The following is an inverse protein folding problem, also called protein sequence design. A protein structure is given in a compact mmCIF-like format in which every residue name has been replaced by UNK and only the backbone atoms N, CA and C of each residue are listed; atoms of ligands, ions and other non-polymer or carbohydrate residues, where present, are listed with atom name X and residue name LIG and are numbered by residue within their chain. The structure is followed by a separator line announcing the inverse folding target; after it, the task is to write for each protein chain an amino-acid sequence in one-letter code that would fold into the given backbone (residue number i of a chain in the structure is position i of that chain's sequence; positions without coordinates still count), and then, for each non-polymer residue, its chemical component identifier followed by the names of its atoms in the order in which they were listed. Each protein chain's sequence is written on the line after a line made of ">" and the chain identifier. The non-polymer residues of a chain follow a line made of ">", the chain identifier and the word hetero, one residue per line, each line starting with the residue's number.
data_IF_592731499128
#
_entry.id   IF_592731499128
#
_cell.length_a   1.000
_cell.length_b   1.000
_cell.length_c   1.000
_cell.angle_alpha   90.00
_cell.angle_beta   90.00
_cell.angle_gamma   90.00
#
_symmetry.space_group_name_H-M   'P 1'
#
loop_
_entity.id
_entity.type
_entity.pdbx_description
1 polymer ?
#
# COMPACT_ATOMS: atom_id res chain seq x y z
N UNK A 1 2.27 -3.85 -10.99
CA UNK A 1 1.56 -5.11 -10.31
C UNK A 1 2.46 -5.39 -9.25
N UNK A 2 1.42 -6.42 -8.01
CA UNK A 2 2.17 -6.54 -7.06
C UNK A 2 1.51 -8.54 -6.80
N UNK A 3 2.23 -8.96 -5.71
CA UNK A 3 2.28 -10.19 -5.40
C UNK A 3 0.69 -9.97 -4.17
N UNK A 4 0.83 -9.34 -3.15
CA UNK A 4 0.43 -8.71 -2.52
C UNK A 4 1.15 -9.69 -0.62
N UNK A 5 2.58 -10.24 -1.69
CA UNK A 5 3.61 -10.80 -0.02
C UNK A 5 4.89 -9.31 -0.01
N UNK A 6 4.37 -9.34 1.12
CA UNK A 6 5.37 -8.18 1.89
C UNK A 6 6.87 -8.18 1.72
N UNK A 7 7.80 -7.33 1.82
CA UNK A 7 8.93 -7.63 1.91
C UNK A 7 9.52 -7.28 2.95
N UNK A 8 9.04 -5.76 3.50
CA UNK A 8 9.32 -5.23 4.74
C UNK A 8 8.25 -4.11 5.60
N UNK A 9 8.69 -3.48 6.00
CA UNK A 9 7.86 -2.06 6.53
C UNK A 9 8.55 -0.48 6.92
N UNK A 10 8.03 0.14 6.77
CA UNK A 10 8.53 1.40 6.60
C UNK A 10 7.48 1.77 7.70
N UNK A 11 8.24 3.05 7.80
CA UNK A 11 7.56 4.49 8.64
C UNK A 11 7.50 5.73 7.84
N UNK A 12 6.10 6.33 8.37
CA UNK A 12 5.54 7.58 7.40
C UNK A 12 6.54 8.76 8.31
N UNK A 13 7.73 8.99 7.55
CA UNK A 13 8.25 10.56 8.35
C UNK A 13 7.85 11.67 8.14
N UNK A 14 6.81 11.64 7.06
CA UNK A 14 6.26 13.13 6.60
C UNK A 14 5.44 13.08 5.70
N UNK A 15 4.04 13.85 5.85
CA UNK A 15 3.26 13.47 5.26
C UNK A 15 2.52 14.60 4.65
N UNK A 16 2.57 16.00 3.95
CA UNK A 16 2.69 17.24 3.33
C UNK A 16 1.87 17.11 2.70
N UNK A 17 0.18 17.36 3.27
CA UNK A 17 -0.62 17.68 2.29
C UNK A 17 -0.58 19.41 1.86
N UNK A 18 -0.75 19.40 0.69
CA UNK A 18 -0.42 20.98 -0.28
C UNK A 18 -1.66 20.75 -1.35
N UNK A 19 -2.87 21.72 -0.78
CA UNK A 19 -4.48 21.42 -1.28
C UNK A 19 -4.67 20.40 -1.11
N UNK A 20 -5.00 19.34 -2.57
CA UNK A 20 -5.41 18.57 -2.46
C UNK A 20 -5.04 17.01 -2.35
N UNK A 21 -3.78 17.33 -2.93
CA UNK A 21 -2.15 16.12 -3.22
C UNK A 21 -1.82 16.28 -1.74
N UNK A 22 -0.60 15.10 -1.58
CA UNK A 22 0.09 14.62 -0.46
C UNK A 22 1.30 14.42 -0.57
N UNK A 23 2.41 14.95 -0.18
CA UNK A 23 3.87 14.34 -0.37
C UNK A 23 4.06 13.57 0.78
N UNK A 24 4.12 12.53 0.34
CA UNK A 24 4.72 11.56 1.18
C UNK A 24 6.28 10.70 1.40
N UNK A 25 6.44 10.91 2.38
CA UNK A 25 8.15 10.37 2.78
C UNK A 25 7.76 9.49 3.78
N UNK A 26 8.57 7.76 3.56
CA UNK A 26 8.30 6.79 4.63
C UNK A 26 9.71 6.06 4.74
N UNK A 27 10.32 5.93 5.73
CA UNK A 27 11.82 5.51 6.00
C UNK A 27 11.40 4.40 6.49
N UNK A 28 12.72 3.48 5.54
CA UNK A 28 12.74 1.96 5.64
C UNK A 28 13.99 1.43 5.71
N UNK A 29 14.53 1.00 7.11
CA UNK A 29 15.99 0.23 6.88
C UNK A 29 16.60 -0.82 6.19
N UNK A 30 15.10 -1.48 6.16
CA UNK A 30 15.19 -2.77 5.51
C UNK A 30 14.60 -2.69 4.24
N UNK A 31 14.30 -1.61 3.45
CA UNK A 31 13.93 -2.00 2.10
C UNK A 31 15.12 -1.35 1.53
N UNK A 32 15.68 -2.11 0.71
CA UNK A 32 16.98 -1.88 -0.55
C UNK A 32 16.75 -0.97 -1.61
N UNK A 33 16.70 -0.14 -1.31
CA UNK A 33 17.11 1.04 -2.82
C UNK A 33 18.16 1.22 -3.81
N UNK A 34 18.56 -0.47 -3.88
CA UNK A 34 19.97 -0.47 -5.22
C UNK A 34 19.62 -0.43 -6.25
N UNK A 35 18.07 -1.38 -6.46
CA UNK A 35 17.75 -1.08 -7.75
C UNK A 35 16.26 -0.59 -7.88
N UNK A 36 16.00 0.49 -7.26
CA UNK A 36 14.62 1.47 -7.32
C UNK A 36 15.24 2.82 -8.60
N UNK A 37 14.24 3.11 -9.05
CA UNK A 37 14.34 3.96 -10.04
C UNK A 37 13.34 5.15 -9.71
N UNK A 38 13.55 6.28 -10.56
CA UNK A 38 12.20 7.18 -10.45
C UNK A 38 11.02 7.11 -11.37
N UNK A 39 9.79 7.12 -11.05
CA UNK A 39 8.75 6.20 -11.42
C UNK A 39 8.37 4.68 -11.81
N UNK A 40 9.32 4.02 -10.82
CA UNK A 40 9.07 2.73 -9.94
C UNK A 40 7.61 2.49 -8.94
N UNK A 41 6.82 1.65 -9.39
CA UNK A 41 6.11 1.47 -7.96
C UNK A 41 6.17 0.37 -7.25
N UNK A 42 5.81 1.17 -6.06
CA UNK A 42 5.98 0.30 -4.60
C UNK A 42 4.27 0.24 -3.63
N UNK A 43 4.08 -0.51 -3.44
CA UNK A 43 2.68 -0.58 -3.20
C UNK A 43 3.37 -0.68 -1.50
N UNK A 44 2.25 0.66 -0.88
CA UNK A 44 2.06 0.90 0.77
C UNK A 44 1.42 0.85 1.26
N UNK A 45 1.23 -0.07 1.78
CA UNK A 45 0.49 -0.78 2.57
C UNK A 45 -0.98 -0.96 1.78
N UNK A 46 0.02 -1.95 0.62
CA UNK A 46 -1.30 -2.40 -0.86
C UNK A 46 -1.59 -1.05 -1.80
N UNK A 47 -1.22 0.54 -1.69
CA UNK A 47 -1.66 1.13 -2.30
C UNK A 47 -0.15 1.67 -2.87
N UNK A 48 -0.72 1.21 -4.71
CA UNK A 48 0.35 1.16 -5.48
C UNK A 48 0.96 2.94 -5.78
N UNK A 49 1.85 3.40 -5.35
CA UNK A 49 2.66 4.60 -5.53
C UNK A 49 3.80 4.98 -6.33
N UNK A 50 3.76 5.86 -7.05
CA UNK A 50 5.51 5.86 -8.00
C UNK A 50 6.47 6.73 -7.26
N UNK A 51 7.13 6.47 -7.04
CA UNK A 51 8.63 7.20 -6.55
C UNK A 51 8.99 8.06 -7.21
N UNK A 52 9.27 8.98 -6.70
CA UNK A 52 9.15 10.36 -7.52
C UNK A 52 10.66 11.06 -6.74
N UNK A 53 10.95 10.74 -5.51
CA UNK A 53 12.73 10.34 -5.07
C UNK A 53 12.90 9.17 -4.20
N UNK A 54 13.71 9.47 -3.84
CA UNK A 54 14.51 8.25 -2.48
C UNK A 54 16.19 8.35 -2.42
N UNK A 55 16.63 7.58 -1.59
CA UNK A 55 17.80 7.92 -0.70
C UNK A 55 18.02 6.79 -0.32
N UNK A 56 19.25 6.68 0.52
CA UNK A 56 19.24 5.63 1.96
C UNK A 56 18.68 5.79 2.51
N UNK A 57 17.54 4.97 2.81
CA UNK A 57 16.50 4.45 4.08
C UNK A 57 15.12 5.34 4.25
N UNK A 58 14.85 5.65 2.70
CA UNK A 58 14.02 6.60 2.51
C UNK A 58 13.51 6.19 0.96
N UNK A 59 12.04 6.53 0.78
CA UNK A 59 11.48 6.96 -0.50
C UNK A 59 10.30 8.15 -0.30
N UNK A 60 10.00 8.72 -1.53
CA UNK A 60 9.20 9.51 -1.56
C UNK A 60 8.11 9.59 -2.49
N UNK A 61 7.36 9.89 -2.33
CA UNK A 61 5.67 9.47 -3.41
C UNK A 61 4.63 10.57 -3.28
N UNK A 62 4.61 11.23 -4.49
CA UNK A 62 3.12 12.22 -4.80
C UNK A 62 1.92 11.31 -4.54
N UNK A 63 0.96 11.67 -3.54
CA UNK A 63 -0.67 11.03 -3.82
C UNK A 63 -1.21 12.07 -4.06
N UNK A 64 -2.21 11.42 -4.80
CA UNK A 64 -3.15 11.94 -5.53
C UNK A 64 -4.31 12.57 -4.70
N UNK A 65 -5.42 13.26 -4.72
CA UNK A 65 -6.32 13.59 -3.94
C UNK A 65 -7.60 12.25 -4.16
N UNK A 66 -7.61 12.01 -5.58
CA UNK A 66 -8.31 10.43 -5.62
C UNK A 66 -8.08 9.41 -4.56
N UNK A 67 -6.66 9.11 -4.98
CA UNK A 67 -5.90 8.02 -3.97
C UNK A 67 -6.41 8.60 -2.00
N UNK A 68 -5.82 9.79 -1.56
CA UNK A 68 -6.31 9.79 -0.79
C UNK A 68 -7.96 9.58 0.11
N UNK A 69 -8.23 10.38 -1.20
CA UNK A 69 -10.04 9.77 -0.74
C UNK A 69 -10.36 8.24 -0.55
N UNK A 70 -9.39 7.41 -1.43
CA UNK A 70 -10.37 5.99 -1.06
C UNK A 70 -9.26 4.72 -0.26
N UNK A 71 -8.49 6.03 0.23
CA UNK A 71 -7.53 5.04 1.42
C UNK A 71 -7.31 5.51 2.70
N UNK A 72 -6.95 4.54 3.59
CA UNK A 72 -6.01 5.19 5.01
C UNK A 72 -5.27 4.76 5.64
N UNK A 73 -4.72 5.23 6.71
CA UNK A 73 -3.76 5.42 7.24
C UNK A 73 -2.18 5.34 6.75
N UNK A 74 -2.51 6.04 5.71
CA UNK A 74 -1.35 7.09 4.90
C UNK A 74 -0.33 8.53 5.56
N UNK A 75 -0.68 8.31 7.12
CA UNK A 75 -0.11 9.42 8.04
C UNK A 75 1.23 9.32 8.76
N UNK A 76 1.50 10.82 8.91
CA UNK A 76 2.56 10.87 9.74
C UNK A 76 3.00 9.61 10.78
N UNK A 77 4.13 8.84 11.16
CA UNK A 77 4.04 8.47 12.49
C UNK A 77 3.43 6.52 12.22
N UNK A 78 2.14 6.24 10.95
CA UNK A 78 2.76 5.18 10.83
C UNK A 78 2.97 4.21 10.28
N UNK A 79 3.23 2.85 10.71
CA UNK A 79 3.69 1.65 10.07
C UNK A 79 3.16 1.24 9.29
N UNK A 80 4.04 1.03 8.05
CA UNK A 80 3.08 0.86 6.45
C UNK A 80 4.10 -0.50 5.46
N UNK A 81 3.51 -1.24 5.40
CA UNK A 81 3.77 -2.29 4.26
C UNK A 81 4.44 -1.97 3.03
N UNK A 82 5.73 -2.73 2.87
CA UNK A 82 6.35 -2.12 1.81
C UNK A 82 6.49 -3.32 0.85
N UNK A 83 5.89 -3.23 -0.19
CA UNK A 83 6.59 -4.44 -1.50
C UNK A 83 6.65 -3.38 -3.12
N UNK A 84 7.81 -4.68 -3.74
CA UNK A 84 7.82 -3.63 -4.92
C UNK A 84 6.95 -4.14 -6.09
N UNK A 85 7.04 -3.49 -7.09
CA UNK A 85 6.49 -4.44 -8.18
C UNK A 85 6.82 -4.91 -8.82
N UNK A 86 5.97 -6.44 -9.65
CA UNK A 86 7.03 -7.22 -9.95
C UNK A 86 7.35 -7.29 -11.43
N UNK A 87 9.16 -8.07 -11.43
CA UNK A 87 8.91 -8.07 -12.64
C UNK A 87 8.81 -9.13 -13.49
N UNK A 88 8.89 -9.34 -14.85
CA UNK A 88 8.68 -10.42 -15.51
C UNK A 88 9.13 -11.68 -15.17
N UNK A 89 10.02 -11.68 -14.67
CA UNK A 89 11.25 -12.95 -14.39
C UNK A 89 11.17 -13.09 -12.62
N UNK A 90 9.81 -12.02 -11.99
CA UNK A 90 9.41 -12.62 -10.80
C UNK A 90 8.84 -13.68 -10.65
N UNK A 91 8.73 -14.62 -9.12
CA UNK A 91 7.84 -15.46 -9.32
C UNK A 91 6.42 -14.94 -8.75
N UNK A 92 5.64 -15.81 -9.03
CA UNK A 92 4.19 -15.26 -8.15
C UNK A 92 3.89 -16.36 -7.19
N UNK A 93 4.22 -16.01 -5.85
CA UNK A 93 4.18 -16.85 -4.54
C UNK A 93 2.83 -16.44 -4.26
N UNK A 94 2.00 -15.40 -4.83
CA UNK A 94 0.79 -14.71 -4.14
C UNK A 94 -0.25 -14.45 -5.20
N UNK A 95 -1.04 -13.30 -5.07
CA UNK A 95 -2.11 -12.93 -6.08
C UNK A 95 -1.97 -12.38 -7.26
N UNK A 96 -2.51 -11.62 -7.75
CA UNK A 96 -2.17 -10.69 -9.07
C UNK A 96 -2.66 -9.57 -8.36
N UNK A 97 -2.42 -8.46 -7.65
CA UNK A 97 -2.61 -7.30 -7.39
C UNK A 97 -2.17 -6.25 -7.85
N UNK A 98 -3.34 -4.94 -8.10
CA UNK A 98 -3.05 -4.16 -8.89
C UNK A 98 -2.32 -2.96 -7.82
N UNK A 99 -2.86 -3.02 -7.18
CA UNK A 99 -2.84 -1.70 -5.42
C UNK A 99 -3.43 -0.74 -6.34
N UNK A 100 -4.46 -0.65 -7.04
CA UNK A 100 -5.58 0.49 -7.26
C UNK A 100 -6.66 0.20 -6.45
N UNK A 101 -6.57 1.33 -5.64
CA UNK A 101 -8.05 1.01 -4.26
C UNK A 101 -9.32 1.79 -4.95
N UNK A 102 -10.10 1.13 -4.95
CA UNK A 102 -11.69 1.44 -4.97
C UNK A 102 -12.35 1.58 -4.01
N UNK A 103 -12.14 1.43 -3.34
CA UNK A 103 -12.70 2.06 -1.85
C UNK A 103 -12.46 1.58 -0.48
N UNK A 104 -13.15 2.38 0.54
CA UNK A 104 -12.80 2.13 1.81
C UNK A 104 -13.93 0.61 2.43
N UNK A 105 -13.98 -0.39 2.87
CA UNK A 105 -14.93 -1.20 4.32
C UNK A 105 -14.03 -0.85 5.24
N UNK A 106 -15.35 -1.06 6.15
CA UNK A 106 -15.19 -1.47 7.80
C UNK A 106 -14.63 -3.19 8.07
N UNK A 107 -14.11 -2.72 8.79
CA UNK A 107 -13.53 -4.42 9.64
C UNK A 107 -14.41 -4.14 10.83
N UNK A 108 -15.97 -4.76 10.66
CA UNK A 108 -16.16 -5.15 12.17
C UNK A 108 -16.22 -6.33 12.75
N UNK A 109 -15.98 -7.68 12.50
CA UNK A 109 -15.19 -8.06 13.14
C UNK A 109 -13.64 -8.78 13.06
N UNK A 110 -13.05 -9.40 13.87
CA UNK A 110 -12.31 -10.06 14.20
C UNK A 110 -12.38 -11.59 14.95
N UNK A 111 -12.37 -12.47 14.68
CA UNK A 111 -12.45 -13.92 14.97
C UNK A 111 -11.56 -14.75 14.87
N UNK A 112 -10.89 -15.24 16.54
CA UNK A 112 -10.33 -16.55 16.45
C UNK A 112 -10.47 -17.59 16.01
N UNK A 113 -10.82 -18.54 15.20
CA UNK A 113 -11.11 -19.70 14.48
C UNK A 113 -10.04 -21.08 14.26
N UNK A 114 -9.70 -21.51 15.07
CA UNK A 114 -9.17 -22.73 15.06
C UNK A 114 -7.75 -22.25 14.67
N UNK A 115 -6.94 -21.86 15.48
CA UNK A 115 -5.48 -20.97 15.57
C UNK A 115 -5.70 -19.94 13.98
N UNK A 116 -6.74 -19.96 13.36
CA UNK A 116 -6.56 -18.75 12.36
C UNK A 116 -7.42 -17.29 12.69
N UNK A 117 -7.14 -16.18 11.86
CA UNK A 117 -7.80 -15.32 12.22
C UNK A 117 -9.03 -14.87 11.06
N UNK A 118 -10.39 -14.96 11.73
CA UNK A 118 -11.46 -14.59 10.57
C UNK A 118 -11.73 -13.29 10.60
N UNK A 119 -11.31 -12.71 9.39
CA UNK A 119 -11.83 -11.07 9.53
C UNK A 119 -13.08 -10.80 8.73
N UNK A 120 -14.30 -9.90 8.83
CA UNK A 120 -15.59 -9.69 8.34
C UNK A 120 -15.05 -7.84 8.03
N UNK A 121 -14.80 -7.80 7.12
CA UNK A 121 -15.15 -6.32 6.36
C UNK A 121 -16.89 -6.15 5.60
N UNK A 122 -16.86 -5.03 6.09
CA UNK A 122 -18.81 -4.29 5.35
C UNK A 122 -17.92 -3.76 4.35
N UNK A 123 -18.33 -3.66 3.13
CA UNK A 123 -18.28 -3.22 2.21
C UNK A 123 -19.28 -2.52 1.71
N UNK A 124 -18.95 -1.20 0.86
CA UNK A 124 -19.95 -0.04 0.36
C UNK A 124 -20.56 -0.83 -0.74
N UNK A 125 -22.19 -0.94 -0.62
CA UNK A 125 -22.78 -1.43 -1.67
C UNK A 125 -22.29 -0.87 -2.34
N UNK A 126 -21.63 -0.21 -3.33
CA UNK A 126 -21.49 0.30 -4.59
C UNK A 126 -19.86 -0.74 -5.26
N UNK A 127 -19.66 -1.29 -4.59
CA UNK A 127 -18.45 -2.08 -4.70
C UNK A 127 -18.79 -3.64 -4.85
N UNK A 128 -20.48 -4.19 -4.39
CA UNK A 128 -20.96 -4.85 -4.25
C UNK A 128 -20.77 -6.10 -5.53
N UNK A 129 -20.95 -5.71 -6.78
CA UNK A 129 -20.71 -6.42 -7.92
C UNK A 129 -19.32 -6.67 -8.18
N UNK A 130 -18.51 -6.46 -7.43
CA UNK A 130 -17.23 -6.58 -7.53
C UNK A 130 -16.42 -7.61 -6.68
N UNK A 131 -17.60 -8.35 -5.84
CA UNK A 131 -17.32 -9.42 -4.89
C UNK A 131 -17.71 -10.41 -5.21
N UNK A 132 -17.02 -11.57 -4.87
CA UNK A 132 -17.60 -13.20 -5.29
C UNK A 132 -17.47 -13.69 -4.12
N UNK A 133 -18.42 -14.67 -4.30
CA UNK A 133 -18.72 -15.84 -3.48
C UNK A 133 -17.50 -17.16 -3.16
#
# INVERSE_FOLDING_TARGET
>A
MFTGIVECTGIIEACDVSGKAAKLRVASDKFDVKDVKLGDSIAVSGVCLTVVHFGAGFLEFDVSPETLNVVTGLTLGHVVNLERAMTLSSLIGGHLVSGHVDGIGEVVAVDEVDGNWKTTVKVPTTLNRYLVK
#
